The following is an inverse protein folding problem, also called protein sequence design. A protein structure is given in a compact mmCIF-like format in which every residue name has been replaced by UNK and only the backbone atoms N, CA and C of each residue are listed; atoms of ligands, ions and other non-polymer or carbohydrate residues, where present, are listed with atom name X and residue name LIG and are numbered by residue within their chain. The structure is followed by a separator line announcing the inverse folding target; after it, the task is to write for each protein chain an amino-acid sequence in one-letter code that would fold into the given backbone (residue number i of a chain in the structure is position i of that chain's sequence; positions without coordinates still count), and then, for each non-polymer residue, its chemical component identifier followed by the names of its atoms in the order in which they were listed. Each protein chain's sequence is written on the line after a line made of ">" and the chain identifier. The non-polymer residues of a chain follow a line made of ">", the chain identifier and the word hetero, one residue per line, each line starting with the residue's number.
data_IF_142903834728
#
_entry.id   IF_142903834728
#
_cell.length_a   1.000
_cell.length_b   1.000
_cell.length_c   1.000
_cell.angle_alpha   90.00
_cell.angle_beta   90.00
_cell.angle_gamma   90.00
#
_symmetry.space_group_name_H-M   'P 1'
#
loop_
_entity.id
_entity.type
_entity.pdbx_description
1 polymer ?
#
# COMPACT_ATOMS: atom_id res chain seq x y z
N UNK A 1 8.65 -0.73 -22.47
CA UNK A 1 9.84 -0.84 -21.48
C UNK A 1 9.38 -2.27 -20.75
N UNK A 2 10.16 -3.10 -20.43
CA UNK A 2 9.88 -4.59 -19.77
C UNK A 2 11.06 -4.20 -18.33
N UNK A 3 10.50 -3.85 -17.21
CA UNK A 3 11.21 -3.52 -15.98
C UNK A 3 11.22 -5.03 -14.88
N UNK A 4 12.14 -5.04 -14.39
CA UNK A 4 12.22 -6.57 -13.51
C UNK A 4 11.43 -6.33 -13.06
N UNK A 5 10.72 -7.60 -11.81
CA UNK A 5 10.19 -7.67 -10.28
C UNK A 5 11.02 -6.83 -9.31
N UNK A 6 11.92 -6.74 -9.49
CA UNK A 6 13.20 -5.93 -8.49
C UNK A 6 12.62 -4.59 -8.70
N UNK A 7 12.72 -4.05 -9.88
CA UNK A 7 11.95 -2.54 -9.71
C UNK A 7 11.06 -2.41 -9.12
N UNK A 8 10.02 -2.92 -9.71
CA UNK A 8 8.35 -2.93 -9.19
C UNK A 8 8.03 -2.49 -7.75
N UNK A 9 8.99 -4.14 -6.82
CA UNK A 9 8.82 -4.24 -6.00
C UNK A 9 9.44 -3.12 -4.82
N UNK A 10 10.93 -2.36 -5.30
CA UNK A 10 11.64 -1.03 -5.38
C UNK A 10 10.45 0.03 -5.20
N UNK A 11 9.84 0.37 -6.15
CA UNK A 11 8.40 0.97 -6.81
C UNK A 11 7.59 0.93 -5.36
N UNK A 12 6.58 -0.32 -5.22
CA UNK A 12 5.51 0.06 -4.00
C UNK A 12 6.47 -0.36 -3.13
N UNK A 13 7.44 -0.64 -2.75
CA UNK A 13 8.31 -0.12 -1.52
C UNK A 13 8.32 1.18 -1.45
N UNK A 14 8.64 1.90 -1.65
CA UNK A 14 8.83 3.68 -2.28
C UNK A 14 7.15 3.96 -1.76
N UNK A 15 6.24 3.75 -2.23
CA UNK A 15 5.19 3.90 -2.81
C UNK A 15 4.08 3.48 -1.27
N UNK A 16 4.40 2.67 -0.45
CA UNK A 16 3.94 1.80 0.74
C UNK A 16 4.62 2.79 1.93
N UNK A 17 5.58 2.83 1.75
CA UNK A 17 6.83 4.10 2.83
C UNK A 17 5.95 5.41 3.34
N UNK A 18 5.44 5.67 1.66
CA UNK A 18 5.32 7.27 1.90
C UNK A 18 3.45 7.84 1.76
N UNK A 19 2.75 6.58 1.30
CA UNK A 19 1.18 6.89 1.07
C UNK A 19 0.26 5.61 1.34
N UNK A 20 1.21 4.70 1.98
CA UNK A 20 1.13 3.12 2.24
C UNK A 20 0.92 3.44 4.25
N UNK A 21 -0.14 1.93 4.38
CA UNK A 21 0.09 1.92 6.03
C UNK A 21 0.35 0.44 5.96
N UNK A 22 1.31 -0.05 6.70
CA UNK A 22 1.09 -1.39 7.28
C UNK A 22 0.33 -1.58 8.67
N UNK A 23 -1.00 -2.43 8.45
CA UNK A 23 -1.20 -2.72 9.96
C UNK A 23 -0.44 -3.33 11.06
N UNK A 24 -1.00 -3.82 12.36
CA UNK A 24 -0.50 -4.56 13.01
C UNK A 24 -0.67 -6.02 12.82
N UNK A 25 -1.54 -6.21 11.94
CA UNK A 25 -1.41 -7.52 11.71
C UNK A 25 -0.87 -8.10 10.50
N UNK A 26 -0.40 -7.24 9.67
CA UNK A 26 0.33 -7.43 8.42
C UNK A 26 -0.21 -6.81 7.35
N UNK A 27 -1.33 -6.03 7.80
CA UNK A 27 -1.74 -5.55 6.16
C UNK A 27 -1.64 -4.36 5.38
N UNK A 28 -1.49 -4.65 4.31
CA UNK A 28 -1.02 -3.68 3.63
C UNK A 28 -1.95 -2.77 2.77
N UNK A 29 -2.12 -1.42 2.91
CA UNK A 29 -2.94 -0.38 2.17
C UNK A 29 -2.13 0.31 1.35
N UNK A 30 -2.42 0.77 0.34
CA UNK A 30 -2.02 2.11 -0.42
C UNK A 30 -2.88 2.90 -0.40
N UNK A 31 -3.10 4.08 0.16
CA UNK A 31 -4.10 5.61 -0.14
C UNK A 31 -3.49 6.28 -1.51
N UNK A 32 -4.53 6.73 -2.06
CA UNK A 32 -4.40 7.69 -3.40
C UNK A 32 -5.92 8.53 -3.43
N UNK A 33 -5.75 9.95 -3.55
CA UNK A 33 -6.95 10.41 -4.68
C UNK A 33 -6.59 10.44 -6.20
N UNK A 34 -6.06 9.59 -6.25
CA UNK A 34 -5.93 9.45 -8.15
C UNK A 34 -6.38 8.39 -8.58
N UNK A 35 -7.35 7.87 -9.18
CA UNK A 35 -8.18 6.63 -9.57
C UNK A 35 -7.45 5.79 -10.74
N UNK A 36 -6.73 6.67 -11.19
CA UNK A 36 -5.79 5.78 -12.40
C UNK A 36 -4.45 5.82 -11.69
N UNK A 37 -3.72 5.98 -10.86
CA UNK A 37 -2.46 5.76 -9.63
C UNK A 37 -3.01 4.51 -9.09
N UNK A 38 -4.59 4.62 -8.34
CA UNK A 38 -4.92 3.04 -7.45
C UNK A 38 -4.87 2.33 -8.85
N UNK A 39 -5.62 2.36 -10.06
CA UNK A 39 -5.67 1.21 -10.94
C UNK A 39 -4.39 0.73 -11.19
N UNK A 40 -3.24 1.36 -11.77
CA UNK A 40 -1.88 1.30 -11.64
C UNK A 40 -1.24 0.33 -10.68
N UNK A 41 -1.15 0.99 -9.50
CA UNK A 41 -1.10 0.38 -8.05
C UNK A 41 -1.24 -1.47 -8.02
N UNK A 42 -2.60 -1.25 -8.20
CA UNK A 42 -3.18 -2.29 -7.75
C UNK A 42 -2.83 -3.14 -9.19
N UNK A 43 -2.62 -3.09 -10.66
CA UNK A 43 -2.11 -3.67 -11.66
C UNK A 43 -0.71 -4.15 -11.39
N UNK A 44 0.76 -3.39 -10.75
CA UNK A 44 1.77 -3.84 -10.42
C UNK A 44 1.45 -4.71 -8.63
N UNK A 45 0.94 -4.47 -8.31
CA UNK A 45 0.66 -6.26 -7.40
C UNK A 45 -0.11 -7.16 -7.39
N UNK A 46 -0.75 -7.02 -8.65
CA UNK A 46 -0.83 -8.49 -9.51
C UNK A 46 -0.27 -9.01 -10.18
N UNK A 47 0.51 -8.29 -10.78
CA UNK A 47 1.79 -8.52 -11.81
C UNK A 47 2.84 -9.22 -11.17
N UNK A 48 2.78 -8.98 -9.68
CA UNK A 48 3.96 -9.47 -8.81
C UNK A 48 3.34 -10.67 -8.40
N UNK A 49 2.18 -11.14 -8.34
CA UNK A 49 1.54 -12.27 -7.85
C UNK A 49 0.58 -11.88 -6.42
N UNK A 50 0.35 -10.82 -5.95
CA UNK A 50 0.11 -10.01 -5.06
C UNK A 50 -1.53 -10.07 -5.45
N UNK A 51 -2.48 -10.26 -4.58
CA UNK A 51 -4.00 -9.95 -4.97
C UNK A 51 -4.06 -9.12 -3.95
N UNK A 52 -5.26 -7.95 -4.52
CA UNK A 52 -5.78 -7.06 -3.46
C UNK A 52 -6.98 -6.96 -4.48
N UNK A 53 -7.11 -5.49 -3.89
CA UNK A 53 -8.60 -4.69 -4.53
C UNK A 53 -8.61 -3.53 -4.20
N UNK A 54 -9.22 -2.68 -5.24
CA UNK A 54 -9.02 -1.28 -5.02
C UNK A 54 -10.82 -1.10 -4.35
N UNK A 55 -10.44 0.04 -2.85
CA UNK A 55 -11.84 0.43 -2.67
C UNK A 55 -12.26 1.85 -2.73
N UNK A 56 -13.13 2.55 -3.21
CA UNK A 56 -13.23 3.39 -3.28
C UNK A 56 -14.04 4.14 -1.80
N UNK A 57 -13.10 4.31 -1.24
CA UNK A 57 -13.42 5.26 0.00
C UNK A 57 -14.90 6.62 0.00
N UNK A 58 -15.30 6.76 0.93
CA UNK A 58 -15.96 7.57 1.01
C UNK A 58 -15.11 9.50 1.05
N UNK A 59 -15.54 10.75 0.81
CA UNK A 59 -15.45 11.84 0.85
C UNK A 59 -14.44 12.22 2.31
N UNK A 60 -13.62 12.56 2.23
CA UNK A 60 -12.94 13.07 3.83
C UNK A 60 -14.35 14.57 4.14
N UNK A 61 -14.18 14.27 5.31
CA UNK A 61 -15.01 15.42 6.00
C UNK A 61 -14.70 17.42 5.42
N UNK A 62 -13.12 16.83 5.08
CA UNK A 62 -12.86 18.37 4.63
C UNK A 62 -12.52 18.74 3.14
N UNK A 63 -12.83 17.88 2.20
CA UNK A 63 -12.56 18.00 0.43
C UNK A 63 -13.14 16.86 -0.37
N UNK A 64 -14.08 17.42 -1.27
CA UNK A 64 -14.26 16.56 -2.04
C UNK A 64 -13.74 15.33 -2.82
N UNK A 65 -12.37 15.25 -3.03
CA UNK A 65 -11.52 14.25 -3.18
C UNK A 65 -12.11 12.65 -3.18
N UNK A 66 -12.37 11.96 -3.54
CA UNK A 66 -12.25 10.07 -3.32
C UNK A 66 -11.20 9.71 -2.89
N UNK A 67 -11.05 9.55 -1.94
CA UNK A 67 -9.80 8.77 -1.13
C UNK A 67 -10.01 7.02 -1.91
N UNK A 68 -8.64 6.76 -2.32
CA UNK A 68 -8.91 5.21 -2.78
C UNK A 68 -7.81 4.32 -2.04
N UNK A 69 -8.36 2.92 -2.04
CA UNK A 69 -7.71 2.04 -1.01
C UNK A 69 -7.34 0.91 -2.09
N UNK A 70 -5.93 0.79 -2.13
CA UNK A 70 -5.38 -0.34 -2.53
C UNK A 70 -5.25 -1.41 -1.33
N UNK A 71 -6.13 -2.68 -1.25
CA UNK A 71 -6.12 -3.02 -0.16
C UNK A 71 -5.19 -4.89 -0.89
N UNK A 72 -4.20 -4.91 -0.26
CA UNK A 72 -3.72 -6.32 -0.82
C UNK A 72 -4.06 -7.21 0.20
N UNK A 73 -4.27 -8.23 -0.04
CA UNK A 73 -5.00 -9.72 1.13
C UNK A 73 -4.11 -9.46 1.82
N UNK A 74 -4.36 -10.27 2.92
CA UNK A 74 -3.56 -10.36 4.30
C UNK A 74 -2.26 -11.13 4.03
N UNK A 75 -2.25 -12.55 3.23
CA UNK A 75 -1.29 -13.49 3.08
C UNK A 75 -0.44 -12.52 2.36
N UNK A 76 -0.88 -12.72 1.53
CA UNK A 76 0.32 -11.15 0.59
C UNK A 76 0.57 -10.23 0.84
N UNK A 77 0.55 -10.03 1.88
CA UNK A 77 0.45 -8.55 2.65
C UNK A 77 1.57 -8.98 3.44
N UNK A 78 1.70 -10.16 4.06
CA UNK A 78 2.95 -10.33 5.17
C UNK A 78 4.45 -10.74 4.12
N UNK A 79 3.77 -11.55 3.16
CA UNK A 79 4.97 -12.09 1.95
C UNK A 79 5.19 -10.83 1.00
N UNK A 80 5.00 -9.88 0.80
CA UNK A 80 5.12 -8.61 0.49
C UNK A 80 6.04 -8.00 1.12
N UNK A 81 5.55 -7.47 2.81
CA UNK A 81 6.29 -7.08 3.37
C UNK A 81 8.00 -7.42 3.77
N UNK A 82 7.90 -9.14 3.66
CA UNK A 82 9.11 -9.58 4.08
C UNK A 82 10.43 -9.84 2.83
N UNK A 83 9.88 -9.44 1.58
CA UNK A 83 10.18 -9.09 0.45
C UNK A 83 11.13 -7.55 0.06
N UNK A 84 9.55 -6.83 0.81
CA UNK A 84 10.73 -5.35 0.92
C UNK A 84 10.96 -4.82 2.09
N UNK A 85 11.42 -5.61 3.07
CA UNK A 85 11.65 -5.19 4.49
C UNK A 85 11.04 -3.55 4.95
N UNK A 86 9.77 -3.97 4.87
CA UNK A 86 8.98 -3.21 5.59
C UNK A 86 8.25 -3.51 6.76
N UNK A 87 9.22 -3.05 7.76
CA UNK A 87 9.32 -3.33 9.31
C UNK A 87 9.24 -1.90 9.76
N UNK A 88 7.42 -1.33 9.99
CA UNK A 88 7.97 0.08 11.12
C UNK A 88 8.62 -0.95 12.33
N UNK A 89 9.50 0.01 12.78
CA UNK A 89 9.23 -0.05 14.18
C UNK A 89 8.20 0.43 14.80
N UNK A 90 7.28 -0.20 16.01
CA UNK A 90 6.01 0.48 16.80
C UNK A 90 6.21 2.04 16.94
N UNK A 91 6.11 3.04 15.75
CA UNK A 91 5.90 3.88 16.26
C UNK A 91 4.69 4.66 17.01
N UNK A 92 4.50 4.29 18.30
CA UNK A 92 3.67 3.72 18.75
C UNK A 92 3.40 4.20 20.68
N UNK A 93 4.24 4.43 20.76
CA UNK A 93 4.66 5.09 22.12
C UNK A 93 5.90 5.79 22.08
N UNK A 94 5.54 7.19 21.83
CA UNK A 94 6.31 8.22 22.02
C UNK A 94 5.42 8.58 23.27
N UNK A 95 6.60 8.64 24.70
CA UNK A 95 6.37 9.20 25.83
C UNK A 95 5.51 9.82 26.07
N UNK A 96 3.94 10.20 26.72
CA UNK A 96 3.21 10.77 27.38
C UNK A 96 4.13 11.13 28.60
N UNK A 97 5.47 11.96 28.92
CA UNK A 97 5.80 12.01 29.76
C UNK A 97 5.33 13.82 30.37
#
# INVERSE_FOLDING_TARGET
>A
MKHSPDFFLGFLRGLTDTDGTVAKNGRVTVYTTSEDLAKQTSAVFSKLGFENSIYKGGVRPNGNYPLYHVNVKRAYSIEFNKKVGLHKPFRGLVDQR
#
